data_IF_586634735035
#
_entry.id   IF_586634735035
#
_cell.length_a   1.000
_cell.length_b   1.000
_cell.length_c   1.000
_cell.angle_alpha   90.00
_cell.angle_beta   90.00
_cell.angle_gamma   90.00
#
_symmetry.space_group_name_H-M   'P 1'
#
loop_
_entity.id
_entity.type
_entity.pdbx_description
1 polymer ?
#
# COMPACT_ATOMS: atom_id res chain seq x y z
N UNK A 1 -17.65 -5.55 41.85
CA UNK A 1 -16.48 -6.03 41.02
C UNK A 1 -15.21 -4.52 41.01
N UNK A 2 -13.94 -5.13 41.60
CA UNK A 2 -12.98 -4.47 42.46
C UNK A 2 -11.80 -3.79 40.49
N UNK A 3 -11.89 -2.19 41.43
CA UNK A 3 -11.08 -1.43 40.72
C UNK A 3 -9.86 -2.10 39.66
N UNK A 4 -9.09 -3.08 40.51
CA UNK A 4 -8.10 -4.16 40.05
C UNK A 4 -8.22 -5.31 38.43
N UNK A 5 -10.19 -5.76 38.77
CA UNK A 5 -10.83 -6.24 37.57
C UNK A 5 -10.85 -5.51 36.25
N UNK A 6 -11.72 -3.91 36.78
CA UNK A 6 -11.75 -3.20 35.64
C UNK A 6 -10.52 -2.91 35.14
N UNK A 7 -9.08 -2.50 35.27
CA UNK A 7 -8.19 -2.40 35.02
C UNK A 7 -7.49 -3.27 34.18
N UNK A 8 -7.87 -4.57 34.51
CA UNK A 8 -7.16 -5.68 33.88
C UNK A 8 -8.23 -5.79 32.87
N UNK A 9 -9.62 -5.93 33.00
CA UNK A 9 -10.26 -5.60 31.83
C UNK A 9 -10.10 -5.06 30.97
N UNK A 10 -10.16 -3.53 31.23
CA UNK A 10 -9.44 -2.47 30.37
C UNK A 10 -8.54 -2.56 29.51
N UNK A 11 -7.67 -3.02 29.93
CA UNK A 11 -6.04 -3.24 29.55
C UNK A 11 -6.37 -4.44 28.24
N UNK A 12 -7.07 -5.43 28.42
CA UNK A 12 -7.65 -6.74 27.64
C UNK A 12 -8.12 -5.75 26.69
N UNK A 13 -8.74 -5.39 26.74
CA UNK A 13 -10.32 -4.54 25.61
C UNK A 13 -9.00 -3.69 24.90
N UNK A 14 -8.35 -2.85 25.30
CA UNK A 14 -7.76 -1.92 24.62
C UNK A 14 -6.41 -2.47 23.78
N UNK A 15 -5.49 -3.82 24.54
CA UNK A 15 -4.87 -4.54 23.63
C UNK A 15 -5.71 -5.12 22.62
N UNK A 16 -6.84 -5.89 22.59
CA UNK A 16 -7.16 -6.46 21.57
C UNK A 16 -7.83 -5.05 20.32
N UNK A 17 -8.29 -4.02 20.61
CA UNK A 17 -8.08 -3.00 20.01
C UNK A 17 -6.86 -2.68 18.89
N UNK A 18 -5.97 -2.95 19.96
CA UNK A 18 -4.81 -2.57 19.41
C UNK A 18 -4.41 -3.68 18.14
N UNK A 19 -4.45 -4.51 18.57
CA UNK A 19 -3.75 -5.77 17.72
C UNK A 19 -4.36 -5.76 16.06
N UNK A 20 -6.24 -5.77 16.94
CA UNK A 20 -7.26 -5.77 15.30
C UNK A 20 -7.15 -4.27 14.28
N UNK A 21 -6.30 -3.26 15.04
CA UNK A 21 -6.01 -2.19 14.36
C UNK A 21 -4.44 -2.04 13.61
N UNK A 22 -3.62 -3.25 14.32
CA UNK A 22 -2.29 -2.98 13.67
C UNK A 22 -2.18 -4.38 12.68
N UNK A 23 -3.27 -5.29 13.05
CA UNK A 23 -3.66 -5.84 11.84
C UNK A 23 -4.41 -5.93 10.35
N UNK A 24 -5.24 -5.08 10.48
CA UNK A 24 -6.03 -4.12 9.33
C UNK A 24 -4.67 -2.86 8.91
N UNK A 25 -4.17 -1.95 9.79
CA UNK A 25 -3.03 -1.62 9.34
C UNK A 25 -1.71 -2.28 7.86
N UNK A 26 -1.42 -3.68 9.12
CA UNK A 26 -0.54 -4.24 7.77
C UNK A 26 -1.07 -4.47 7.07
N UNK A 27 -2.23 -5.01 6.67
CA UNK A 27 -3.09 -5.46 5.73
C UNK A 27 -3.25 -4.48 4.26
N UNK A 28 -3.75 -3.18 5.04
CA UNK A 28 -3.84 -2.29 3.92
C UNK A 28 -2.29 -1.32 3.83
N UNK A 29 -1.75 -1.68 4.64
CA UNK A 29 -0.14 -1.01 4.15
C UNK A 29 0.30 -2.62 2.84
N UNK A 30 0.51 -3.47 3.19
CA UNK A 30 0.63 -4.33 2.06
C UNK A 30 0.01 -4.49 0.52
N UNK A 31 -1.69 -4.33 0.88
CA UNK A 31 -2.12 -3.84 -0.49
C UNK A 31 -1.67 -2.12 -1.44
N UNK A 32 -1.78 -1.43 -0.42
CA UNK A 32 -0.93 0.26 -0.51
C UNK A 32 0.66 -0.37 -1.46
N UNK A 33 1.27 -1.09 -0.85
CA UNK A 33 2.66 -0.94 -1.57
C UNK A 33 2.57 -1.80 -2.77
N UNK A 34 1.86 -2.99 -2.82
CA UNK A 34 2.26 -3.90 -4.02
C UNK A 34 1.25 -3.12 -4.90
N UNK A 35 0.30 -1.99 -4.81
CA UNK A 35 -0.63 -1.31 -5.67
C UNK A 35 0.93 0.11 -6.50
N UNK A 36 1.03 0.06 -5.11
CA UNK A 36 2.01 1.30 -5.75
C UNK A 36 3.65 0.96 -6.41
N UNK A 37 3.85 0.03 -6.09
CA UNK A 37 4.72 -0.43 -6.44
C UNK A 37 4.53 -1.66 -7.75
N UNK A 38 3.16 -1.88 -8.16
CA UNK A 38 2.97 -2.07 -9.71
C UNK A 38 2.74 -1.24 -10.30
N UNK A 39 2.24 0.15 -10.09
CA UNK A 39 1.98 1.00 -11.03
C UNK A 39 3.40 2.03 -11.13
N UNK A 40 4.16 1.84 -10.39
CA UNK A 40 5.12 2.48 -10.62
C UNK A 40 6.24 1.57 -11.61
N UNK A 41 6.78 0.12 -11.58
CA UNK A 41 7.17 -0.53 -12.34
C UNK A 41 6.32 -0.73 -13.59
N UNK A 42 5.38 -0.48 -13.53
CA UNK A 42 4.94 -1.01 -14.55
C UNK A 42 4.87 -0.53 -15.72
N UNK A 43 5.26 0.80 -15.83
CA UNK A 43 5.34 1.77 -16.61
C UNK A 43 7.33 2.02 -17.45
N UNK A 44 8.03 1.18 -16.10
CA UNK A 44 9.61 1.22 -16.54
C UNK A 44 9.82 -0.27 -16.97
N UNK A 45 8.50 -1.16 -17.32
CA UNK A 45 8.82 -2.42 -18.07
C UNK A 45 8.11 -2.47 -19.62
N UNK A 46 7.02 -1.40 -19.48
CA UNK A 46 6.97 -1.27 -20.84
C UNK A 46 7.61 -0.30 -21.37
N UNK A 47 8.07 0.92 -21.01
CA UNK A 47 9.59 1.48 -21.63
C UNK A 47 10.52 0.17 -22.17
N UNK A 48 10.84 -0.69 -21.16
CA UNK A 48 11.91 -1.39 -21.37
C UNK A 48 11.54 -2.31 -22.36
N UNK A 49 10.08 -2.99 -22.77
CA UNK A 49 9.49 -3.69 -24.32
C UNK A 49 9.29 -3.22 -25.34
N UNK A 50 9.12 -1.87 -25.37
CA UNK A 50 8.70 -1.47 -26.31
C UNK A 50 10.00 0.20 -27.17
N UNK A 51 10.97 -0.19 -26.26
CA UNK A 51 12.33 0.60 -26.71
C UNK A 51 13.04 -0.31 -27.48
N UNK A 52 13.26 1.01 -28.99
CA UNK A 52 14.08 0.31 -29.65
C UNK A 52 15.58 0.33 -29.41
N UNK A 53 16.39 -0.93 -29.23
CA UNK A 53 17.69 -1.60 -28.63
C UNK A 53 18.54 0.00 -29.94
N UNK A 54 18.31 0.21 -30.97
CA UNK A 54 19.09 0.85 -31.76
C UNK A 54 18.89 2.35 -31.43
N UNK A 55 18.09 2.87 -30.81
CA UNK A 55 18.02 4.26 -30.47
C UNK A 55 17.86 4.66 -28.52
N UNK A 56 17.71 3.55 -28.12
CA UNK A 56 17.46 3.81 -26.41
C UNK A 56 18.42 4.11 -26.12
N UNK A 57 19.11 5.06 -25.16
CA UNK A 57 19.52 5.12 -24.48
C UNK A 57 19.86 4.79 -23.21
N UNK A 58 20.78 4.82 -22.24
CA UNK A 58 20.48 4.80 -20.45
C UNK A 58 19.99 5.96 -19.75
N UNK A 59 20.30 7.45 -20.64
CA UNK A 59 19.49 8.47 -20.13
C UNK A 59 18.23 8.41 -20.01
N UNK A 60 17.42 7.96 -21.29
CA UNK A 60 15.99 7.23 -21.39
C UNK A 60 15.67 6.83 -20.29
N UNK A 61 16.58 5.62 -20.00
CA UNK A 61 16.43 4.51 -19.12
C UNK A 61 15.93 5.47 -17.77
N UNK A 62 17.17 6.28 -17.57
CA UNK A 62 17.25 7.21 -16.09
C UNK A 62 15.83 8.22 -16.22
N UNK A 63 15.66 8.80 -17.17
CA UNK A 63 14.27 9.79 -17.13
C UNK A 63 13.16 8.91 -16.92
N UNK A 64 12.99 7.62 -17.17
CA UNK A 64 11.85 7.00 -16.62
C UNK A 64 11.87 6.52 -15.48
N UNK A 65 12.72 6.20 -14.66
CA UNK A 65 12.82 6.13 -13.43
C UNK A 65 13.20 7.09 -12.25
N UNK A 66 13.54 7.84 -12.48
CA UNK A 66 13.59 9.16 -11.46
C UNK A 66 12.31 10.05 -11.97
N UNK A 67 11.39 9.81 -12.40
CA UNK A 67 10.38 10.66 -12.67
C UNK A 67 9.79 10.69 -11.52
N UNK A 68 9.82 12.27 -10.85
CA UNK A 68 8.77 12.68 -9.77
C UNK A 68 7.39 12.39 -10.13
N UNK A 69 6.65 12.60 -11.37
CA UNK A 69 5.33 12.49 -11.60
C UNK A 69 5.03 11.12 -11.35
N UNK A 70 6.19 9.71 -11.74
CA UNK A 70 5.75 8.48 -11.57
C UNK A 70 5.62 8.00 -10.63
N UNK A 71 6.25 8.15 -9.41
CA UNK A 71 6.56 8.16 -8.15
C UNK A 71 4.92 8.72 -7.42
N UNK A 72 4.72 9.93 -7.62
CA UNK A 72 3.62 10.19 -7.58
C UNK A 72 2.15 9.88 -8.06
N UNK A 73 2.01 9.82 -9.03
CA UNK A 73 1.20 8.94 -9.42
C UNK A 73 0.99 7.43 -8.86
N UNK A 74 1.90 7.00 -8.83
CA UNK A 74 2.34 5.67 -7.65
C UNK A 74 1.71 5.91 -6.87
N UNK A 75 1.51 6.37 -5.66
CA UNK A 75 1.61 6.79 -4.15
C UNK A 75 -0.57 7.24 -4.24
N UNK A 76 -0.72 7.91 -5.48
CA UNK A 76 -1.74 8.33 -5.31
C UNK A 76 -3.08 6.80 -5.99
N UNK A 77 -1.93 6.19 -6.81
CA UNK A 77 -2.97 5.09 -6.99
C UNK A 77 -2.87 3.52 -5.67
N UNK A 78 -1.91 3.57 -5.19
CA UNK A 78 -1.91 3.33 -4.13
C UNK A 78 -2.93 3.59 -3.05
N UNK A 79 -3.16 4.82 -2.73
CA UNK A 79 -3.67 5.49 -1.97
C UNK A 79 -5.47 5.25 -2.65
N UNK A 80 -5.81 5.69 -3.47
CA UNK A 80 -7.00 5.29 -4.53
C UNK A 80 -7.55 4.35 -4.05
N UNK A 81 -6.41 3.02 -4.62
CA UNK A 81 -6.76 1.07 -4.46
C UNK A 81 -6.99 0.81 -2.96
N UNK A 82 -6.55 1.38 -2.19
CA UNK A 82 -7.00 1.46 -0.54
C UNK A 82 -8.17 1.88 0.06
N UNK A 83 -8.25 3.12 -0.27
CA UNK A 83 -9.52 3.33 -0.72
C UNK A 83 -10.68 3.45 -1.18
N UNK A 84 -10.64 2.56 -2.19
CA UNK A 84 -12.08 1.78 -2.62
C UNK A 84 -11.74 0.42 -2.59
N UNK A 85 -10.99 -0.52 -2.08
CA UNK A 85 -11.20 -1.60 -1.62
C UNK A 85 -11.82 -1.72 0.03
N UNK A 86 -11.10 -0.41 0.67
CA UNK A 86 -11.97 -0.28 1.80
C UNK A 86 -13.57 0.12 2.11
N UNK A 87 -13.85 0.47 0.56
CA UNK A 87 -15.61 0.76 0.17
C UNK A 87 -15.89 -0.47 -0.43
N UNK A 88 -15.52 -1.07 -1.35
CA UNK A 88 -16.11 -2.02 -1.73
C UNK A 88 -15.83 -3.42 -1.91
N UNK A 89 -15.06 -3.88 -0.97
CA UNK A 89 -14.40 -4.88 -0.55
C UNK A 89 -15.14 -5.22 1.13
N UNK A 90 -16.26 -6.44 1.29
CA UNK A 90 -16.01 -6.26 2.64
C UNK A 90 -14.83 -6.80 3.79
N UNK A 91 -15.03 -5.82 4.91
CA UNK A 91 -14.19 -6.24 5.60
C UNK A 91 -13.47 -7.58 6.09
N UNK A 92 -12.67 -8.02 5.59
CA UNK A 92 -12.19 -9.31 5.74
C UNK A 92 -12.15 -9.36 7.49
N UNK A 93 -12.43 -8.81 8.35
CA UNK A 93 -12.59 -9.06 9.68
C UNK A 93 -13.84 -9.54 10.35
N UNK A 94 -14.66 -9.81 9.27
CA UNK A 94 -15.83 -10.77 10.04
C UNK A 94 -15.38 -12.78 9.53
N UNK A 95 -14.24 -13.12 9.42
CA UNK A 95 -13.97 -14.86 9.61
C UNK A 95 -13.04 -14.37 10.55
#
# INVERSE_FOLDING_TARGET
MSLNELLKSAVRSASAILHRVGAFVRVEMKWFFACALGSYLGPIVFYLLLADPGTATFGDFLSVIQSSSRLISSLIAGTLFVALRGRLLPSTSQA
#
